data_IF_054910447378
#
_entry.id   IF_054910447378
#
_cell.length_a   1.000
_cell.length_b   1.000
_cell.length_c   1.000
_cell.angle_alpha   90.00
_cell.angle_beta   90.00
_cell.angle_gamma   90.00
#
_symmetry.space_group_name_H-M   'P 1'
#
loop_
_entity.id
_entity.type
_entity.pdbx_description
1 polymer ?
#
# COMPACT_ATOMS: atom_id res chain seq x y z
N UNK A 1 -7.75 5.84 9.36
CA UNK A 1 -6.54 5.35 9.50
C UNK A 1 -4.96 6.24 8.33
N UNK A 2 -5.59 6.68 7.19
CA UNK A 2 -4.51 6.85 6.63
C UNK A 2 -3.86 8.57 7.73
N UNK A 3 -5.19 9.09 8.31
CA UNK A 3 -4.77 10.06 9.21
C UNK A 3 -3.92 10.01 10.33
N UNK A 4 -3.90 8.72 10.89
CA UNK A 4 -3.20 8.25 11.94
C UNK A 4 -1.64 7.94 11.83
N UNK A 5 -1.23 7.62 10.09
CA UNK A 5 -0.43 7.09 9.97
C UNK A 5 0.71 8.50 9.30
N UNK A 6 -0.34 9.61 8.57
CA UNK A 6 0.01 11.09 8.87
C UNK A 6 0.71 11.20 9.97
N UNK A 7 -0.17 11.55 10.72
CA UNK A 7 -0.09 11.72 12.39
C UNK A 7 1.69 11.45 12.89
N UNK A 8 1.53 10.25 13.19
CA UNK A 8 2.33 9.48 13.90
C UNK A 8 3.51 8.86 13.57
N UNK A 9 3.18 8.49 11.91
CA UNK A 9 3.80 7.54 10.88
C UNK A 9 3.87 6.40 11.50
N UNK A 10 5.01 5.20 10.77
CA UNK A 10 4.65 3.68 11.49
C UNK A 10 4.21 2.92 10.39
N UNK A 11 3.83 1.65 10.94
CA UNK A 11 3.55 0.78 9.36
C UNK A 11 1.99 0.41 9.65
N UNK A 12 1.33 0.04 8.48
CA UNK A 12 0.05 -0.61 8.74
C UNK A 12 0.12 -1.65 7.98
N UNK A 13 -0.53 -2.84 8.27
CA UNK A 13 -0.67 -4.31 7.70
C UNK A 13 -1.90 -4.71 8.54
N UNK A 14 -2.87 -5.74 7.12
CA UNK A 14 -3.80 -6.33 7.48
C UNK A 14 -3.28 -7.26 8.68
N UNK A 15 -5.04 -6.82 9.63
CA UNK A 15 -4.57 -7.98 10.55
C UNK A 15 -4.99 -9.33 10.23
N UNK A 16 -4.89 -10.31 9.39
CA UNK A 16 -5.09 -11.12 8.80
C UNK A 16 -3.45 -11.73 8.63
N UNK A 17 -2.70 -10.72 8.38
CA UNK A 17 -1.44 -11.26 8.22
C UNK A 17 -0.43 -11.95 9.54
N UNK A 18 0.01 -13.36 8.91
CA UNK A 18 1.27 -13.96 10.01
C UNK A 18 2.60 -13.11 9.90
N UNK A 19 2.83 -12.72 11.10
CA UNK A 19 4.15 -12.03 10.73
C UNK A 19 5.34 -12.46 11.36
N UNK A 20 6.18 -14.20 10.86
CA UNK A 20 7.02 -14.43 10.73
C UNK A 20 8.71 -14.47 10.82
N UNK A 21 8.58 -12.62 10.66
CA UNK A 21 10.06 -11.88 10.82
C UNK A 21 9.84 -10.73 11.46
N UNK A 22 10.59 -10.03 12.08
CA UNK A 22 10.99 -8.99 12.44
C UNK A 22 10.74 -7.45 11.24
N UNK A 23 9.66 -7.25 10.83
CA UNK A 23 9.32 -5.74 10.45
C UNK A 23 9.93 -4.57 10.28
N UNK A 24 11.34 -4.50 11.29
CA UNK A 24 11.39 -2.86 11.14
C UNK A 24 12.30 -2.82 10.26
N UNK A 25 13.36 -4.09 9.80
CA UNK A 25 14.36 -3.81 8.83
C UNK A 25 13.77 -3.99 7.25
N UNK A 26 12.60 -4.31 7.34
CA UNK A 26 11.46 -3.92 6.31
C UNK A 26 11.04 -2.54 6.04
N UNK A 27 10.74 -1.80 7.17
CA UNK A 27 10.33 -0.88 7.37
C UNK A 27 10.91 0.24 7.09
N UNK A 28 12.21 0.04 7.88
CA UNK A 28 13.40 1.21 7.79
C UNK A 28 14.14 1.29 6.59
N UNK A 29 14.05 -0.19 5.76
CA UNK A 29 14.63 -0.15 3.95
C UNK A 29 13.24 0.72 3.14
N UNK A 30 11.93 0.31 3.32
CA UNK A 30 11.00 0.77 2.58
C UNK A 30 11.48 2.04 2.57
N UNK A 31 10.86 2.98 3.78
CA UNK A 31 11.13 4.29 3.66
C UNK A 31 12.20 5.35 3.49
N UNK A 32 13.23 4.47 3.54
CA UNK A 32 14.17 5.29 3.62
C UNK A 32 14.63 6.29 1.97
N UNK A 33 14.26 5.81 1.47
CA UNK A 33 14.20 6.79 0.10
C UNK A 33 13.42 7.63 -0.07
N UNK A 34 12.28 7.26 0.32
CA UNK A 34 10.96 8.44 -0.27
C UNK A 34 10.34 9.12 0.92
N UNK A 35 10.65 8.26 2.06
CA UNK A 35 9.67 8.64 3.28
C UNK A 35 8.29 7.76 3.72
N UNK A 36 8.09 7.27 1.84
CA UNK A 36 7.02 6.09 2.41
C UNK A 36 6.40 4.90 1.47
N UNK A 37 6.12 3.96 2.09
CA UNK A 37 6.27 2.95 1.05
C UNK A 37 4.66 2.34 1.47
N UNK A 38 4.35 1.57 0.13
CA UNK A 38 3.47 0.49 -0.26
C UNK A 38 3.99 -0.70 -0.38
N UNK A 39 3.29 -1.93 0.18
CA UNK A 39 3.51 -3.17 0.02
C UNK A 39 2.23 -3.60 -1.52
N UNK A 40 2.81 -4.62 -2.20
CA UNK A 40 1.99 -5.34 -3.62
C UNK A 40 1.77 -6.62 -2.90
N UNK A 41 0.55 -6.95 -3.34
CA UNK A 41 -0.08 -8.18 -2.81
C UNK A 41 -0.75 -8.28 -4.15
N UNK A 42 -2.01 -9.99 -4.15
CA UNK A 42 -2.65 -9.72 -5.14
C UNK A 42 -3.51 -8.89 -5.13
N UNK A 43 -4.32 -8.24 -6.58
CA UNK A 43 -4.90 -7.39 -6.21
C UNK A 43 -6.55 -8.47 -6.40
N UNK A 44 -7.34 -7.99 -5.01
CA UNK A 44 -9.11 -8.10 -4.92
C UNK A 44 -9.89 -7.25 -5.75
N UNK A 45 -9.63 -6.78 -6.40
CA UNK A 45 -10.07 -5.85 -7.88
C UNK A 45 -10.21 -6.13 -9.04
N UNK A 46 -11.05 -5.69 -10.05
CA UNK A 46 -10.62 -5.64 -11.29
C UNK A 46 -9.32 -5.51 -12.28
N UNK A 47 -8.51 -4.94 -11.36
CA UNK A 47 -7.05 -4.98 -11.97
C UNK A 47 -6.32 -6.73 -11.70
N UNK A 48 -7.09 -7.55 -10.93
CA UNK A 48 -6.63 -9.31 -11.11
C UNK A 48 -6.82 -9.89 -12.67
N UNK A 49 -7.24 -9.09 -13.46
CA UNK A 49 -7.76 -9.71 -14.71
C UNK A 49 -6.15 -8.85 -15.31
N UNK A 50 -5.50 -7.98 -15.22
CA UNK A 50 -4.42 -7.18 -15.65
C UNK A 50 -3.08 -7.08 -15.04
N UNK A 51 -3.16 -7.54 -13.60
CA UNK A 51 -1.97 -7.66 -13.35
C UNK A 51 -1.49 -8.43 -12.39
N UNK A 52 -1.12 -9.38 -11.88
CA UNK A 52 -0.82 -10.54 -10.61
C UNK A 52 -0.62 -9.79 -9.02
N UNK A 53 0.18 -8.82 -9.65
CA UNK A 53 0.49 -7.41 -8.14
C UNK A 53 0.48 -6.41 -8.28
N UNK A 54 -0.41 -5.67 -7.34
CA UNK A 54 -0.94 -4.49 -7.52
C UNK A 54 -0.21 -3.81 -6.10
N UNK A 55 0.46 -2.62 -5.94
CA UNK A 55 -0.14 -1.95 -4.16
C UNK A 55 -1.61 -1.96 -3.67
N UNK A 56 -1.50 -2.41 -2.49
CA UNK A 56 -2.23 -2.32 -1.71
C UNK A 56 -2.47 -1.51 -0.29
N UNK A 57 -3.24 -0.60 -0.24
CA UNK A 57 -3.73 0.16 0.79
C UNK A 57 -3.48 -0.05 2.48
N UNK A 58 -3.77 -1.92 2.27
CA UNK A 58 -3.90 -2.67 3.67
C UNK A 58 -2.04 -2.38 4.27
N UNK A 59 -1.43 -2.59 3.14
CA UNK A 59 0.13 -2.36 3.48
C UNK A 59 0.97 -1.04 3.39
N UNK A 60 0.95 -0.28 4.42
CA UNK A 60 1.57 1.07 3.56
C UNK A 60 2.10 1.34 5.42
N UNK A 61 3.46 2.17 4.78
CA UNK A 61 4.94 2.38 6.03
C UNK A 61 4.99 4.18 5.74
N UNK A 62 4.98 4.86 6.64
CA UNK A 62 5.37 6.30 6.72
C UNK A 62 6.14 6.76 7.55
N UNK A 63 7.14 8.06 7.36
CA UNK A 63 7.74 8.85 8.37
C UNK A 63 6.27 9.70 9.03
N UNK A 64 5.95 10.20 9.90
CA UNK A 64 5.42 11.23 10.23
C UNK A 64 5.49 12.34 9.24
N UNK A 65 4.10 13.18 9.21
CA UNK A 65 4.14 14.22 8.28
C UNK A 65 4.72 13.95 6.82
N UNK A 66 4.82 12.48 6.50
CA UNK A 66 5.13 12.47 4.75
C UNK A 66 4.37 13.49 4.10
N UNK A 67 4.85 13.69 2.86
CA UNK A 67 3.95 14.61 1.83
C UNK A 67 2.98 13.79 1.21
N UNK A 68 3.47 12.50 0.43
CA UNK A 68 2.84 11.63 -0.09
C UNK A 68 1.24 11.04 0.60
N UNK A 69 2.21 11.01 2.00
CA UNK A 69 0.46 10.39 3.08
C UNK A 69 -0.10 11.71 2.46
N UNK A 70 0.03 12.62 3.10
CA UNK A 70 -0.56 14.22 2.87
C UNK A 70 -1.86 13.96 1.58
N UNK A 71 -0.76 13.94 0.32
CA UNK A 71 -1.45 13.84 -0.65
C UNK A 71 -2.50 12.73 -0.10
N UNK A 72 -2.27 11.35 0.01
CA UNK A 72 -3.10 10.31 0.03
C UNK A 72 -4.46 10.79 0.93
N UNK A 73 -4.08 11.13 1.98
CA UNK A 73 -5.26 11.92 3.32
C UNK A 73 -5.93 12.80 2.60
N UNK A 74 -5.63 13.84 1.52
CA UNK A 74 -6.59 14.67 0.96
C UNK A 74 -7.31 14.16 -0.08
N UNK A 75 -6.97 13.32 -0.52
CA UNK A 75 -7.68 12.11 -2.22
C UNK A 75 -8.41 11.21 -0.84
N UNK A 76 -8.17 10.74 0.24
CA UNK A 76 -9.61 10.05 0.94
C UNK A 76 -10.81 10.70 1.33
N UNK A 77 -10.10 12.18 1.85
CA UNK A 77 -11.23 13.27 2.03
C UNK A 77 -12.04 13.85 0.61
N UNK A 78 -11.43 13.55 -0.49
CA UNK A 78 -12.47 14.40 -1.33
C UNK A 78 -13.35 12.96 -1.58
N UNK A 79 -13.08 12.02 -2.03
CA UNK A 79 -13.29 10.56 -1.98
C UNK A 79 -14.93 10.34 -1.25
N UNK A 80 -14.54 10.65 0.03
CA UNK A 80 -15.24 10.18 0.94
C UNK A 80 -16.46 11.26 0.83
N UNK A 81 -15.89 12.52 0.60
CA UNK A 81 -17.02 13.45 0.56
C UNK A 81 -18.15 13.37 -0.78
N UNK A 82 -17.87 12.82 -1.85
CA UNK A 82 -18.24 12.59 -3.04
C UNK A 82 -19.10 11.88 -3.13
N UNK A 83 -18.92 10.73 -2.82
CA UNK A 83 -19.44 9.33 -2.86
C UNK A 83 -19.28 8.40 -1.34
N UNK A 84 -20.18 7.85 -1.02
CA UNK A 84 -20.00 6.74 0.27
C UNK A 84 -20.63 5.38 -0.50
N UNK A 85 -20.43 4.66 -1.51
CA UNK A 85 -20.75 3.49 -2.27
C UNK A 85 -19.77 2.61 -2.49
N UNK A 86 -20.09 1.55 -2.46
CA UNK A 86 -19.09 0.39 -2.29
C UNK A 86 -18.33 0.18 -3.65
N UNK A 87 -18.88 1.09 -5.10
CA UNK A 87 -18.26 1.00 -6.25
C UNK A 87 -16.23 1.23 -6.46
N UNK A 88 -16.43 2.21 -5.12
CA UNK A 88 -14.85 2.30 -5.16
C UNK A 88 -14.01 1.51 -4.81
N UNK A 89 -14.22 0.74 -3.83
CA UNK A 89 -13.28 -0.11 -3.48
C UNK A 89 -13.42 -1.64 -4.55
N UNK A 90 -14.74 -1.61 -5.24
CA UNK A 90 -14.76 -2.54 -6.59
C UNK A 90 -14.01 -1.83 -7.87
N UNK A 91 -13.67 -0.93 -8.19
CA UNK A 91 -13.01 -0.21 -9.19
C UNK A 91 -11.35 0.03 -8.48
N UNK A 92 -11.22 -0.44 -7.65
CA UNK A 92 -9.73 -0.30 -6.98
C UNK A 92 -9.06 1.05 -7.16
N UNK A 93 -9.89 2.71 -7.44
CA UNK A 93 -9.44 3.80 -7.44
C UNK A 93 -8.41 4.08 -6.24
N UNK A 94 -8.63 3.59 -4.80
CA UNK A 94 -7.35 3.91 -4.17
C UNK A 94 -6.06 3.60 -4.72
N UNK A 95 -6.02 1.91 -4.99
CA UNK A 95 -4.92 1.17 -5.56
C UNK A 95 -4.18 2.30 -6.02
N UNK A 96 -4.77 2.71 -7.42
CA UNK A 96 -4.84 3.33 -9.05
C UNK A 96 -3.91 4.36 -8.49
N UNK A 97 -4.48 5.18 -7.39
CA UNK A 97 -4.04 6.48 -7.00
C UNK A 97 -2.34 6.27 -6.21
N UNK A 98 -2.83 5.01 -5.41
CA UNK A 98 -1.39 5.16 -4.52
C UNK A 98 0.05 3.92 -6.09
N UNK A 99 -0.72 3.50 -6.85
CA UNK A 99 0.58 3.19 -7.77
C UNK A 99 0.52 4.59 -8.75
N UNK A 100 -0.27 5.51 -8.76
CA UNK A 100 0.10 6.58 -9.72
C UNK A 100 1.21 7.42 -8.37
N UNK A 101 1.30 7.65 -7.34
CA UNK A 101 1.89 8.07 -6.51
C UNK A 101 3.39 7.37 -6.88
N UNK A 102 3.71 5.96 -6.82
CA UNK A 102 4.53 5.33 -7.10
C UNK A 102 5.44 5.33 -8.01
N UNK A 103 4.27 5.13 -9.25
CA UNK A 103 5.29 6.03 -10.30
C UNK A 103 5.78 6.96 -10.22
N UNK A 104 5.32 8.02 -9.95
CA UNK A 104 6.09 9.59 -9.47
C UNK A 104 6.91 9.79 -8.85
N UNK A 105 7.74 8.33 -8.24
CA UNK A 105 8.04 8.49 -7.20
C UNK A 105 8.72 8.99 -6.14
N UNK A 106 7.08 9.32 -5.62
CA UNK A 106 6.82 9.79 -4.10
C UNK A 106 6.49 8.98 -3.27
N UNK A 107 6.27 7.76 -3.48
CA UNK A 107 6.17 6.52 -2.64
C UNK A 107 7.30 5.35 -3.32
N UNK A 108 7.56 4.69 -2.10
CA UNK A 108 8.37 3.64 -2.43
C UNK A 108 7.75 2.00 -2.39
N UNK A 109 7.78 1.33 -3.53
CA UNK A 109 7.43 -0.08 -3.47
C UNK A 109 7.85 -1.18 -3.35
N UNK A 110 7.77 -2.02 -2.08
CA UNK A 110 7.62 -3.17 -1.06
C UNK A 110 7.11 -4.23 -2.37
N UNK A 111 8.21 -4.90 -2.95
CA UNK A 111 7.57 -6.32 -3.46
C UNK A 111 6.82 -7.36 -2.21
N UNK A 112 5.77 -8.15 -2.98
CA UNK A 112 5.40 -9.37 -2.80
C UNK A 112 6.22 -10.17 -2.02
N UNK A 113 7.55 -10.66 -2.46
CA UNK A 113 7.77 -11.59 -2.19
C UNK A 113 8.63 -11.44 -0.58
N UNK A 114 8.71 -10.01 -0.38
CA UNK A 114 8.45 -10.00 1.54
C UNK A 114 7.63 -10.08 1.96
N UNK A 115 6.33 -10.26 1.53
CA UNK A 115 5.10 -10.21 2.40
C UNK A 115 4.54 -11.83 1.93
N UNK A 116 5.63 -12.37 1.46
CA UNK A 116 5.15 -13.88 1.05
C UNK A 116 4.06 -14.09 0.07
N UNK A 117 3.90 -13.31 -0.73
CA UNK A 117 3.05 -13.48 -1.54
C UNK A 117 3.44 -13.82 -2.76
N UNK A 118 4.87 -14.09 -2.84
CA UNK A 118 5.90 -14.16 -4.32
C UNK A 118 7.03 -15.01 -4.03
N UNK A 119 7.18 -16.67 -4.87
CA UNK A 119 8.60 -16.91 -4.70
C UNK A 119 9.39 -15.81 -4.98
N UNK A 120 10.76 -16.20 -4.31
CA UNK A 120 11.92 -15.81 -4.76
C UNK A 120 11.75 -15.64 -6.47
N UNK A 121 11.45 -16.57 -6.99
CA UNK A 121 11.54 -16.59 -8.64
C UNK A 121 10.45 -16.03 -9.48
N UNK A 122 9.43 -15.06 -8.21
CA UNK A 122 8.56 -14.04 -8.90
C UNK A 122 7.14 -14.69 -9.55
N UNK A 123 6.57 -16.09 -8.81
CA UNK A 123 5.67 -16.60 -9.07
C UNK A 123 4.68 -16.57 -8.21
N UNK A 124 3.38 -16.10 -7.82
CA UNK A 124 2.54 -16.38 -6.71
C UNK A 124 2.40 -17.50 -6.38
N UNK A 125 2.61 -17.39 -4.93
CA UNK A 125 2.27 -18.58 -3.94
C UNK A 125 0.99 -19.01 -3.80
N UNK A 126 0.51 -19.47 -4.51
CA UNK A 126 -1.13 -20.40 -3.84
C UNK A 126 -1.07 -20.61 -2.67
N UNK A 127 -1.87 -20.97 -1.67
CA UNK A 127 -1.58 -22.26 -0.81
C UNK A 127 -2.91 -22.55 -1.07
#
# INVERSE_FOLDING_TARGET
MAKLLYTFGGLTIPNSMIVLKDLMPLYSSGIAGTGCMIGETLPESEMSSYTEMFPNYKILGCKRECPAMKEYVGYLEVLNSRDYTAEIDFCGDINRFLYQLTTERKMSKVSGCLFGVEDSAGNVVNL
#
